data_IF_424714696226
#
_entry.id   IF_424714696226
#
_cell.length_a   1.000
_cell.length_b   1.000
_cell.length_c   1.000
_cell.angle_alpha   90.00
_cell.angle_beta   90.00
_cell.angle_gamma   90.00
#
_symmetry.space_group_name_H-M   'P 1'
#
loop_
_entity.id
_entity.type
_entity.pdbx_description
1 polymer ?
#
# COMPACT_ATOMS: atom_id res chain seq x y z
N UNK A 1 -16.28 -48.58 2.35
CA UNK A 1 -16.66 -47.65 4.15
C UNK A 1 -15.93 -46.48 3.21
N UNK A 2 -16.64 -45.46 3.08
CA UNK A 2 -16.16 -44.44 2.71
C UNK A 2 -15.60 -43.33 3.36
N UNK A 3 -14.70 -42.39 2.98
CA UNK A 3 -14.37 -41.24 4.01
C UNK A 3 -14.79 -39.97 3.81
N UNK A 4 -14.35 -38.84 4.90
CA UNK A 4 -14.59 -37.62 4.90
C UNK A 4 -13.34 -37.49 4.26
N UNK A 5 -12.94 -36.11 3.65
CA UNK A 5 -11.25 -35.22 3.67
C UNK A 5 -12.43 -34.15 4.35
N UNK A 6 -11.04 -33.52 5.14
CA UNK A 6 -11.57 -32.70 6.19
C UNK A 6 -10.82 -31.02 5.33
N UNK A 7 -11.11 -30.27 5.69
CA UNK A 7 -10.52 -29.07 5.70
C UNK A 7 -8.37 -28.86 5.54
N UNK A 8 -7.98 -29.41 6.62
CA UNK A 8 -6.76 -29.63 6.80
C UNK A 8 -5.99 -30.58 5.79
N UNK A 9 -6.54 -31.00 5.27
CA UNK A 9 -6.13 -32.83 4.09
C UNK A 9 -6.24 -33.61 4.69
N UNK A 10 -6.75 -33.66 6.17
CA UNK A 10 -6.90 -35.10 6.93
C UNK A 10 -8.20 -36.01 6.62
N UNK A 11 -8.05 -37.22 6.39
CA UNK A 11 -8.73 -38.24 6.23
C UNK A 11 -9.12 -38.68 7.34
N UNK A 12 -11.22 -39.24 7.37
CA UNK A 12 -11.27 -39.80 8.56
C UNK A 12 -12.27 -41.07 7.98
N UNK A 13 -12.88 -41.42 8.85
CA UNK A 13 -14.20 -42.50 8.55
C UNK A 13 -15.03 -41.52 8.80
N UNK A 14 -16.20 -41.72 8.06
CA UNK A 14 -17.84 -41.41 8.00
C UNK A 14 -18.63 -41.74 9.30
N UNK A 15 -18.84 -41.12 9.82
CA UNK A 15 -19.90 -41.03 11.12
C UNK A 15 -21.33 -40.35 10.97
N UNK A 16 -22.60 -40.76 10.80
CA UNK A 16 -23.70 -40.34 10.52
C UNK A 16 -24.12 -39.80 11.92
N UNK A 17 -23.47 -39.99 13.43
CA UNK A 17 -23.99 -39.91 14.35
C UNK A 17 -23.23 -38.04 14.24
N UNK A 18 -22.42 -37.88 13.70
CA UNK A 18 -21.83 -36.12 13.60
C UNK A 18 -22.34 -35.39 12.61
N UNK A 19 -23.35 -35.80 11.71
CA UNK A 19 -24.42 -35.11 11.39
C UNK A 19 -25.87 -34.69 12.17
N UNK A 20 -25.77 -35.99 13.05
CA UNK A 20 -27.05 -35.87 14.15
C UNK A 20 -26.70 -34.86 15.03
N UNK A 21 -25.91 -34.81 15.72
CA UNK A 21 -24.81 -34.04 16.34
C UNK A 21 -24.77 -32.40 15.96
N UNK A 22 -24.60 -32.09 14.64
CA UNK A 22 -24.27 -30.89 13.93
C UNK A 22 -25.74 -30.08 13.83
N UNK A 23 -26.35 -30.76 13.81
CA UNK A 23 -28.63 -30.92 13.30
C UNK A 23 -29.00 -30.38 14.94
N UNK A 24 -28.45 -31.20 15.79
CA UNK A 24 -29.20 -31.12 17.23
C UNK A 24 -28.74 -29.69 18.05
N UNK A 25 -27.53 -29.40 17.72
CA UNK A 25 -27.09 -27.89 18.47
C UNK A 25 -27.56 -27.03 17.01
N UNK A 26 -27.77 -27.09 16.36
CA UNK A 26 -28.12 -25.85 14.97
C UNK A 26 -30.15 -26.13 15.67
N UNK A 27 -31.30 -26.87 16.32
CA UNK A 27 -31.77 -26.61 16.66
C UNK A 27 -32.21 -26.22 18.03
N UNK A 28 -30.84 -26.68 18.97
CA UNK A 28 -31.36 -26.09 20.62
C UNK A 28 -30.62 -24.34 20.15
N UNK A 29 -29.50 -23.83 19.38
CA UNK A 29 -29.74 -22.64 18.89
C UNK A 29 -30.53 -21.72 18.81
N UNK A 30 -31.17 -22.62 18.58
CA UNK A 30 -32.79 -21.65 17.49
C UNK A 30 -33.96 -21.41 18.97
N UNK A 31 -33.82 -22.48 19.90
CA UNK A 31 -34.59 -22.54 21.06
C UNK A 31 -35.83 -23.76 20.12
N UNK A 32 -35.92 -24.56 19.65
CA UNK A 32 -36.80 -25.56 18.79
C UNK A 32 -37.00 -26.76 19.46
N UNK A 33 -37.43 -27.27 20.24
CA UNK A 33 -37.89 -28.52 19.99
C UNK A 33 -37.62 -29.68 19.25
N UNK A 34 -36.92 -30.87 19.05
CA UNK A 34 -36.89 -31.56 18.32
C UNK A 34 -37.28 -33.36 19.51
N UNK A 35 -37.46 -33.77 17.94
CA UNK A 35 -37.79 -35.68 18.52
C UNK A 35 -36.34 -36.54 17.76
N UNK A 36 -35.71 -36.86 19.01
CA UNK A 36 -34.41 -37.57 18.58
C UNK A 36 -35.09 -38.42 16.88
N UNK A 37 -35.72 -39.07 16.36
CA UNK A 37 -36.46 -39.91 15.16
C UNK A 37 -36.56 -39.00 14.20
N UNK A 38 -36.95 -37.46 14.13
CA UNK A 38 -36.81 -36.70 13.26
C UNK A 38 -35.13 -36.13 12.63
N UNK A 39 -34.56 -35.92 14.15
CA UNK A 39 -32.95 -35.61 13.38
C UNK A 39 -32.50 -37.16 12.58
N UNK A 40 -32.29 -38.31 13.16
CA UNK A 40 -31.88 -39.06 12.53
C UNK A 40 -32.55 -39.65 11.58
N UNK A 41 -34.01 -39.41 10.89
CA UNK A 41 -34.39 -39.50 9.72
C UNK A 41 -33.69 -38.35 8.78
N UNK A 42 -33.39 -36.95 9.35
CA UNK A 42 -32.77 -35.94 8.71
C UNK A 42 -31.61 -36.07 7.92
N UNK A 43 -30.48 -36.56 8.83
CA UNK A 43 -29.15 -37.61 8.79
C UNK A 43 -28.95 -38.18 8.01
N UNK A 44 -29.82 -39.23 7.89
CA UNK A 44 -29.81 -40.31 6.32
C UNK A 44 -30.66 -39.20 5.46
N UNK A 45 -31.46 -38.55 5.18
CA UNK A 45 -31.50 -37.92 4.20
C UNK A 45 -30.19 -37.22 3.38
N UNK A 46 -29.45 -36.73 4.57
CA UNK A 46 -28.30 -35.32 4.34
C UNK A 46 -27.43 -36.82 3.48
N UNK A 47 -27.55 -37.86 3.89
CA UNK A 47 -26.49 -38.94 3.38
C UNK A 47 -26.88 -39.43 2.17
N UNK A 48 -28.25 -39.36 2.08
CA UNK A 48 -28.52 -39.81 0.36
C UNK A 48 -28.14 -38.85 -0.45
N UNK A 49 -28.74 -37.43 -0.19
CA UNK A 49 -28.34 -36.13 -0.75
C UNK A 49 -27.01 -36.55 -1.58
N UNK A 50 -25.78 -36.43 -0.26
CA UNK A 50 -24.39 -36.38 -0.63
C UNK A 50 -23.98 -37.57 -1.61
N UNK A 51 -24.53 -38.93 -1.47
CA UNK A 51 -24.12 -40.08 -1.81
C UNK A 51 -23.59 -40.36 -3.53
N UNK A 52 -24.94 -39.77 -4.37
CA UNK A 52 -23.98 -39.30 -5.77
C UNK A 52 -22.60 -38.00 -5.83
N UNK A 53 -22.29 -37.42 -4.80
CA UNK A 53 -20.86 -37.06 -4.68
C UNK A 53 -19.48 -37.28 -4.51
N UNK A 54 -19.34 -39.09 -3.53
CA UNK A 54 -18.66 -39.95 -3.27
C UNK A 54 -17.87 -39.75 -4.43
N UNK A 55 -16.51 -39.39 -4.36
CA UNK A 55 -15.81 -39.91 -5.56
C UNK A 55 -14.62 -40.87 -5.13
N UNK A 56 -14.13 -42.14 -5.58
CA UNK A 56 -13.12 -42.88 -5.09
C UNK A 56 -12.80 -43.43 -3.96
N UNK A 57 -14.10 -43.23 -2.94
CA UNK A 57 -14.51 -43.76 -1.50
C UNK A 57 -14.09 -42.51 -0.52
N UNK A 58 -13.98 -41.13 -0.84
CA UNK A 58 -13.64 -40.44 -0.68
C UNK A 58 -15.14 -39.43 -0.70
N UNK A 59 -15.46 -38.26 0.42
CA UNK A 59 -16.43 -37.62 0.28
C UNK A 59 -15.60 -36.05 0.95
N UNK A 60 -15.89 -34.79 0.49
CA UNK A 60 -15.71 -33.57 1.34
C UNK A 60 -16.54 -33.58 2.01
N UNK A 61 -16.17 -32.83 3.09
CA UNK A 61 -16.85 -32.19 4.54
C UNK A 61 -17.68 -31.11 4.16
N UNK A 62 -17.22 -30.36 3.08
CA UNK A 62 -17.76 -29.25 2.79
C UNK A 62 -19.22 -29.61 2.06
N UNK A 63 -18.94 -30.81 1.04
CA UNK A 63 -20.40 -31.58 -0.03
C UNK A 63 -21.28 -31.70 1.23
N UNK A 64 -20.74 -32.52 2.36
CA UNK A 64 -21.61 -32.72 3.53
C UNK A 64 -22.45 -31.49 4.21
N UNK A 65 -21.97 -30.31 4.47
CA UNK A 65 -22.46 -29.24 5.11
C UNK A 65 -23.28 -28.65 4.16
N UNK A 66 -22.88 -28.66 3.04
CA UNK A 66 -24.34 -28.64 1.56
C UNK A 66 -25.71 -28.98 2.03
N UNK A 67 -25.32 -30.46 1.76
CA UNK A 67 -26.80 -31.59 1.82
C UNK A 67 -27.40 -31.24 3.46
N UNK A 68 -26.42 -30.77 4.42
CA UNK A 68 -27.24 -30.72 5.60
C UNK A 68 -28.22 -29.37 5.48
N UNK A 69 -27.49 -28.04 4.94
CA UNK A 69 -27.73 -27.36 4.86
C UNK A 69 -29.41 -27.49 3.77
N UNK A 70 -29.43 -27.81 2.69
CA UNK A 70 -30.58 -28.14 1.67
C UNK A 70 -31.52 -29.27 1.97
N UNK A 71 -31.71 -30.20 2.58
CA UNK A 71 -32.13 -30.94 3.65
C UNK A 71 -33.09 -30.50 4.53
N UNK A 72 -31.90 -29.64 5.41
CA UNK A 72 -32.79 -28.74 6.70
C UNK A 72 -33.87 -27.55 5.84
N UNK A 73 -33.37 -27.18 4.79
CA UNK A 73 -34.04 -26.23 3.74
C UNK A 73 -35.69 -26.97 3.47
N UNK A 74 -34.90 -28.08 2.91
CA UNK A 74 -36.62 -28.82 1.95
C UNK A 74 -37.25 -29.42 2.90
N UNK A 75 -37.21 -29.61 4.15
CA UNK A 75 -38.01 -30.41 5.31
C UNK A 75 -38.57 -29.44 5.75
N UNK A 76 -38.49 -27.67 5.66
CA UNK A 76 -39.22 -27.08 6.27
C UNK A 76 -38.69 -26.27 7.55
N UNK A 77 -37.53 -26.93 7.94
CA UNK A 77 -36.54 -25.27 8.81
C UNK A 77 -35.67 -24.82 7.91
N UNK A 78 -36.14 -24.13 7.45
CA UNK A 78 -35.24 -22.94 7.21
C UNK A 78 -34.59 -21.65 8.14
N UNK A 79 -35.13 -21.56 9.46
CA UNK A 79 -34.46 -21.13 10.44
C UNK A 79 -33.73 -21.79 10.94
N UNK A 80 -33.26 -23.22 10.66
CA UNK A 80 -32.20 -23.86 11.79
C UNK A 80 -31.50 -23.92 10.30
N UNK A 81 -31.51 -24.15 8.82
CA UNK A 81 -30.65 -24.36 8.25
C UNK A 81 -29.92 -22.71 7.82
N UNK A 82 -30.79 -21.81 8.34
CA UNK A 82 -29.67 -20.55 8.51
C UNK A 82 -29.07 -20.29 9.66
N UNK A 83 -29.40 -20.69 10.82
CA UNK A 83 -28.82 -20.81 12.04
C UNK A 83 -27.49 -22.12 11.73
N UNK A 84 -27.48 -23.18 11.01
CA UNK A 84 -26.10 -24.20 10.83
C UNK A 84 -25.16 -23.18 9.66
N UNK A 85 -26.02 -22.17 8.98
CA UNK A 85 -25.01 -21.80 8.05
C UNK A 85 -24.16 -20.59 8.56
N UNK A 86 -25.09 -19.57 9.62
CA UNK A 86 -24.25 -18.61 10.70
C UNK A 86 -23.49 -19.58 11.53
N UNK A 87 -23.23 -20.50 11.97
CA UNK A 87 -22.63 -20.97 12.89
C UNK A 87 -21.60 -21.70 12.09
N UNK A 88 -21.59 -22.19 11.05
CA UNK A 88 -20.42 -23.08 10.20
C UNK A 88 -19.61 -21.59 9.55
N UNK A 89 -20.24 -20.56 9.00
CA UNK A 89 -19.45 -19.50 8.90
C UNK A 89 -18.52 -18.50 10.00
N UNK A 90 -18.98 -18.55 11.53
CA UNK A 90 -18.71 -17.99 12.60
C UNK A 90 -17.67 -19.13 12.99
N UNK A 91 -17.87 -20.54 12.85
CA UNK A 91 -16.66 -21.52 13.08
C UNK A 91 -15.60 -21.32 11.94
N UNK A 92 -15.66 -21.19 10.72
CA UNK A 92 -14.25 -20.55 9.93
C UNK A 92 -13.50 -19.63 10.24
N UNK A 93 -14.76 -18.17 10.54
CA UNK A 93 -13.57 -17.36 11.01
C UNK A 93 -12.39 -17.40 11.98
N UNK A 94 -13.42 -17.99 13.05
CA UNK A 94 -12.80 -18.79 14.12
C UNK A 94 -11.11 -19.26 13.87
N UNK A 95 -11.50 -20.09 12.69
CA UNK A 95 -10.32 -20.97 12.39
C UNK A 95 -9.50 -20.36 11.74
N UNK A 96 -9.90 -19.38 11.07
CA UNK A 96 -8.88 -18.61 10.41
C UNK A 96 -8.39 -17.86 10.91
N UNK A 97 -8.49 -16.78 12.16
CA UNK A 97 -8.46 -16.26 12.98
C UNK A 97 -7.29 -17.31 13.56
N UNK A 98 -7.51 -18.19 14.34
CA UNK A 98 -6.76 -19.68 14.94
C UNK A 98 -5.19 -19.87 14.15
N UNK A 99 -5.51 -20.07 12.48
CA UNK A 99 -4.37 -20.15 11.84
C UNK A 99 -3.21 -19.17 12.12
N UNK A 100 -3.85 -17.83 11.95
CA UNK A 100 -3.01 -16.74 11.97
C UNK A 100 -2.38 -16.78 13.11
N UNK A 101 -2.89 -17.36 14.33
CA UNK A 101 -2.08 -17.39 15.45
C UNK A 101 -1.47 -18.43 15.35
N UNK A 102 -1.41 -19.45 15.06
CA UNK A 102 -0.45 -20.59 15.12
C UNK A 102 0.65 -20.92 14.68
N UNK A 103 0.57 -19.60 13.48
CA UNK A 103 1.45 -19.35 12.31
C UNK A 103 2.84 -18.55 13.19
N UNK A 104 2.49 -17.96 14.12
CA UNK A 104 3.09 -16.57 14.74
C UNK A 104 4.65 -17.24 14.73
N UNK A 105 5.15 -17.74 15.67
CA UNK A 105 6.35 -18.59 15.13
C UNK A 105 7.05 -18.97 14.10
N UNK A 106 6.65 -19.06 12.99
CA UNK A 106 6.90 -19.45 11.93
C UNK A 106 7.05 -17.73 10.99
N UNK A 107 5.68 -16.70 11.16
CA UNK A 107 6.39 -16.05 11.26
C UNK A 107 7.25 -15.41 11.37
N UNK A 108 7.43 -15.43 12.83
CA UNK A 108 9.28 -14.67 13.74
C UNK A 108 9.97 -15.45 13.21
N UNK A 109 9.89 -16.93 13.15
CA UNK A 109 11.13 -17.53 12.39
C UNK A 109 11.28 -16.99 11.22
N UNK A 110 10.90 -16.72 10.33
CA UNK A 110 11.01 -16.74 8.82
C UNK A 110 11.59 -14.87 8.57
N UNK A 111 11.07 -14.30 9.25
CA UNK A 111 11.41 -12.65 9.84
C UNK A 111 13.15 -12.89 9.81
N UNK A 112 13.25 -13.67 11.09
CA UNK A 112 14.78 -13.53 11.33
C UNK A 112 15.72 -14.57 10.79
N UNK A 113 14.85 -15.67 10.03
CA UNK A 113 16.28 -16.36 9.13
C UNK A 113 16.32 -15.69 7.76
N UNK A 114 15.65 -14.26 7.65
CA UNK A 114 15.94 -13.87 6.44
C UNK A 114 15.75 -14.82 4.98
N UNK A 115 15.20 -15.49 4.89
CA UNK A 115 14.61 -16.26 3.96
C UNK A 115 13.26 -15.90 2.83
N UNK A 116 12.37 -14.92 3.53
CA UNK A 116 11.59 -14.66 3.06
C UNK A 116 11.81 -12.84 2.09
N UNK A 117 12.28 -13.20 0.71
CA UNK A 117 12.58 -12.17 -0.14
C UNK A 117 11.59 -10.64 -0.20
N UNK A 118 10.20 -10.92 0.07
CA UNK A 118 9.73 -9.89 0.70
C UNK A 118 9.90 -8.70 2.03
N UNK A 119 10.58 -9.64 2.79
CA UNK A 119 10.89 -8.78 3.84
C UNK A 119 12.55 -8.20 3.17
N UNK A 120 12.63 -7.79 2.18
CA UNK A 120 14.06 -7.15 1.46
C UNK A 120 13.16 -6.20 0.45
N UNK A 121 12.03 -6.22 -0.04
CA UNK A 121 11.26 -5.47 -1.08
C UNK A 121 11.24 -3.90 -0.22
N UNK A 122 11.58 -2.87 -0.63
CA UNK A 122 11.65 -1.64 -0.01
C UNK A 122 11.99 -2.03 0.72
N UNK A 123 12.96 -2.19 1.83
CA UNK A 123 13.67 -2.14 3.00
C UNK A 123 14.92 -1.68 2.41
N UNK A 124 15.31 -0.34 3.08
CA UNK A 124 17.11 0.06 3.32
C UNK A 124 17.43 -0.51 4.71
N UNK A 125 16.98 -1.79 5.40
CA UNK A 125 17.44 -2.02 6.73
C UNK A 125 16.96 -3.39 6.53
N UNK A 126 17.94 -4.16 6.67
CA UNK A 126 17.63 -5.59 6.61
C UNK A 126 17.21 -6.38 7.90
N UNK A 127 17.50 -5.35 8.99
CA UNK A 127 16.13 -6.30 10.39
C UNK A 127 15.98 -4.77 11.38
N UNK A 128 15.26 -4.75 12.05
CA UNK A 128 14.60 -4.04 12.82
C UNK A 128 13.39 -4.13 13.57
N UNK A 129 13.52 -4.02 14.51
CA UNK A 129 12.34 -4.89 15.75
C UNK A 129 10.94 -3.73 15.42
N UNK A 130 11.56 -2.69 14.80
CA UNK A 130 10.11 -2.10 13.70
C UNK A 130 9.40 -3.00 12.62
N UNK A 131 10.44 -3.44 11.79
CA UNK A 131 10.12 -4.48 10.83
C UNK A 131 9.54 -5.47 11.17
N UNK A 132 10.03 -6.08 12.15
CA UNK A 132 9.54 -7.52 12.75
C UNK A 132 7.99 -7.03 13.66
N UNK A 133 7.86 -5.46 13.97
CA UNK A 133 6.14 -5.78 14.40
C UNK A 133 5.72 -5.40 13.52
N UNK A 134 6.24 -4.52 12.36
CA UNK A 134 5.54 -4.55 10.68
C UNK A 134 4.89 -5.77 10.61
N UNK A 135 6.18 -6.84 10.17
CA UNK A 135 5.82 -8.10 9.57
C UNK A 135 4.68 -8.90 10.32
N UNK A 136 4.61 -8.53 11.47
CA UNK A 136 3.23 -9.37 11.77
C UNK A 136 2.10 -8.83 12.69
N UNK A 137 1.98 -7.84 12.22
CA UNK A 137 1.04 -6.78 11.80
C UNK A 137 0.87 -7.28 10.37
N UNK A 138 1.01 -6.40 9.39
CA UNK A 138 1.35 -7.27 8.42
C UNK A 138 0.88 -8.58 8.12
N UNK A 139 0.46 -9.12 8.11
CA UNK A 139 0.11 -10.88 7.93
C UNK A 139 -1.26 -10.95 8.46
N UNK A 140 -1.35 -10.39 9.59
CA UNK A 140 -2.90 -10.44 10.21
C UNK A 140 -3.75 -9.85 9.71
N UNK A 141 -3.49 -8.16 8.95
CA UNK A 141 -3.78 -6.84 8.25
C UNK A 141 -4.18 -8.11 7.02
N UNK A 142 -3.13 -8.77 6.35
CA UNK A 142 -3.57 -9.38 4.59
C UNK A 142 -4.90 -10.71 4.88
N UNK A 143 -4.79 -11.33 6.00
CA UNK A 143 -5.88 -12.21 5.94
C UNK A 143 -6.53 -11.50 6.99
N UNK A 144 -7.10 -10.37 7.43
CA UNK A 144 -8.51 -9.59 7.39
C UNK A 144 -8.89 -9.23 5.60
N UNK A 145 -7.90 -8.91 4.81
CA UNK A 145 -8.35 -7.85 3.88
C UNK A 145 -8.93 -9.47 2.84
N UNK A 146 -8.08 -10.38 2.99
CA UNK A 146 -8.77 -11.48 1.94
C UNK A 146 -10.11 -12.68 2.74
N UNK A 147 -10.48 -12.12 4.03
CA UNK A 147 -11.61 -13.12 4.45
C UNK A 147 -12.88 -12.15 4.97
N UNK A 148 -11.92 -10.87 5.12
CA UNK A 148 -13.59 -10.07 5.14
C UNK A 148 -13.86 -8.91 4.34
N UNK A 149 -12.95 -8.47 3.43
CA UNK A 149 -13.03 -7.53 2.51
C UNK A 149 -13.19 -7.65 1.16
N UNK A 150 -12.49 -8.44 0.52
CA UNK A 150 -12.30 -9.15 -0.47
C UNK A 150 -13.86 -10.60 -0.78
N UNK A 151 -14.10 -10.24 -1.82
CA UNK A 151 -14.67 -11.88 -2.47
C UNK A 151 -14.18 -12.92 -2.40
N UNK A 152 -14.29 -14.40 -1.96
CA UNK A 152 -13.69 -15.33 -2.14
C UNK A 152 -13.32 -15.97 -3.32
N UNK A 153 -13.89 -15.27 -4.51
CA UNK A 153 -13.23 -15.93 -5.39
C UNK A 153 -11.47 -14.94 -5.88
N UNK A 154 -11.85 -13.63 -5.47
CA UNK A 154 -10.78 -12.86 -5.44
C UNK A 154 -9.73 -13.21 -4.36
N UNK A 155 -9.87 -13.65 -3.13
CA UNK A 155 -9.18 -14.05 -1.86
C UNK A 155 -8.59 -15.39 -3.25
N UNK A 156 -9.43 -16.18 -3.31
CA UNK A 156 -8.69 -17.29 -3.64
C UNK A 156 -7.77 -17.35 -4.54
N UNK A 157 -7.76 -16.17 -5.61
CA UNK A 157 -7.22 -16.30 -6.79
C UNK A 157 -6.05 -15.76 -6.16
N UNK A 158 -5.79 -14.63 -5.38
CA UNK A 158 -4.68 -14.65 -4.80
C UNK A 158 -3.63 -15.69 -3.88
N UNK A 159 -4.36 -16.16 -3.11
CA UNK A 159 -3.82 -17.36 -2.44
C UNK A 159 -3.44 -18.64 -3.45
N UNK A 160 -4.16 -18.90 -4.26
CA UNK A 160 -3.57 -19.84 -5.58
C UNK A 160 -2.09 -18.94 -6.28
N UNK A 161 -2.19 -17.76 -6.01
CA UNK A 161 -1.11 -17.10 -6.73
C UNK A 161 -1.58 -16.86 -8.37
N UNK A 162 -2.90 -16.95 -9.17
CA UNK A 162 -3.49 -16.66 -10.12
C UNK A 162 -3.74 -14.92 -10.35
N UNK A 163 -3.17 -14.51 -9.34
CA UNK A 163 -3.76 -12.69 -9.00
C UNK A 163 -3.12 -12.48 -8.03
N UNK A 164 -1.97 -11.26 -8.06
CA UNK A 164 -1.87 -10.75 -6.86
C UNK A 164 -2.04 -9.67 -6.86
N UNK A 165 -2.14 -9.57 -5.19
CA UNK A 165 -3.25 -8.38 -4.30
C UNK A 165 -1.67 -7.68 -3.55
N UNK A 166 -1.50 -6.12 -4.47
CA UNK A 166 -0.56 -5.52 -2.99
C UNK A 166 -0.60 -5.18 -2.35
N UNK A 167 0.23 -4.95 -1.45
CA UNK A 167 0.24 -4.07 -0.39
C UNK A 167 -0.98 -4.73 1.26
N UNK A 168 -1.32 -5.73 1.13
CA UNK A 168 -2.45 -6.13 2.43
C UNK A 168 -1.85 -6.08 3.60
N UNK A 169 -0.79 -5.61 3.48
CA UNK A 169 -0.09 -5.40 5.28
C UNK A 169 -0.60 -4.29 5.99
N UNK A 170 -1.28 -3.65 5.29
CA UNK A 170 -2.11 -2.29 5.51
C UNK A 170 -3.59 -2.20 5.36
N UNK A 171 -4.22 -1.69 6.37
CA UNK A 171 -5.41 -1.25 5.95
C UNK A 171 -5.89 0.56 5.10
N UNK A 172 -5.35 0.34 4.27
CA UNK A 172 -5.39 2.02 3.75
C UNK A 172 -5.21 2.55 2.33
N UNK A 173 -5.57 3.43 1.40
CA UNK A 173 -5.10 3.76 0.18
C UNK A 173 -3.74 3.22 -0.12
N UNK A 174 -3.63 3.18 -1.72
CA UNK A 174 -2.61 2.76 -2.16
C UNK A 174 -1.17 3.82 -2.08
N UNK A 175 -1.60 4.89 -2.99
CA UNK A 175 -0.85 6.18 -3.64
C UNK A 175 -1.61 7.34 -3.24
N UNK A 176 -0.83 8.63 -3.01
CA UNK A 176 -1.29 9.65 -2.98
C UNK A 176 -0.44 11.14 -3.27
N UNK A 177 -0.89 11.78 -4.01
CA UNK A 177 -0.28 12.86 -4.43
C UNK A 177 -0.61 14.30 -3.70
N UNK A 178 0.07 15.14 -3.39
CA UNK A 178 -0.01 16.27 -2.31
C UNK A 178 0.24 17.22 -2.64
N UNK A 179 -0.22 18.44 -2.60
CA UNK A 179 -0.35 19.63 -2.89
C UNK A 179 0.73 20.65 -2.45
N UNK A 180 1.98 20.82 -2.93
CA UNK A 180 3.16 21.03 -2.55
C UNK A 180 2.78 22.87 -2.50
N UNK A 181 2.19 23.56 -3.01
CA UNK A 181 1.41 25.00 -2.78
C UNK A 181 0.97 25.40 -1.76
N UNK A 182 -0.16 24.12 -1.11
CA UNK A 182 -0.54 24.10 0.13
C UNK A 182 0.13 24.03 1.39
N UNK A 183 1.47 23.41 1.16
CA UNK A 183 2.00 23.28 2.01
C UNK A 183 2.56 24.32 2.23
N UNK A 184 3.51 24.91 1.20
CA UNK A 184 3.90 26.07 0.91
C UNK A 184 2.92 27.54 1.67
N UNK A 185 1.66 27.62 1.42
CA UNK A 185 0.65 28.04 2.14
C UNK A 185 0.50 28.55 3.37
N UNK A 186 -0.01 27.17 4.04
CA UNK A 186 -0.34 26.65 4.86
C UNK A 186 0.70 26.27 6.35
N UNK A 187 1.79 25.30 5.61
CA UNK A 187 3.17 24.84 6.50
C UNK A 187 2.40 23.53 7.06
N UNK A 188 2.94 22.82 7.73
CA UNK A 188 2.81 22.14 8.47
C UNK A 188 1.54 21.79 9.64
N UNK A 189 0.59 22.50 9.61
CA UNK A 189 -0.79 22.11 9.77
C UNK A 189 -1.54 20.67 9.94
N UNK A 190 -1.82 20.16 11.02
CA UNK A 190 -2.24 18.72 10.74
C UNK A 190 -3.29 18.53 11.95
N UNK A 191 -3.00 17.40 12.38
CA UNK A 191 -4.05 16.98 13.44
C UNK A 191 -3.80 17.59 14.81
N UNK A 192 -5.42 18.05 15.08
CA UNK A 192 -5.47 19.07 16.26
C UNK A 192 -4.62 18.51 17.64
N UNK A 193 -4.30 19.47 18.34
CA UNK A 193 -3.42 18.32 19.31
C UNK A 193 -1.94 17.68 19.41
N UNK A 194 -1.48 18.09 17.59
CA UNK A 194 0.20 17.73 17.59
C UNK A 194 0.52 19.66 17.34
N UNK A 195 2.13 18.71 16.92
CA UNK A 195 3.25 20.09 16.52
C UNK A 195 2.64 20.34 15.31
N UNK A 196 2.87 22.05 15.05
CA UNK A 196 2.48 22.47 13.90
C UNK A 196 3.77 23.29 13.09
N UNK A 197 4.01 23.26 12.20
CA UNK A 197 4.98 24.58 12.13
C UNK A 197 4.24 25.65 10.94
N UNK A 198 4.61 26.67 10.98
CA UNK A 198 4.21 27.49 10.18
C UNK A 198 4.89 27.69 8.89
N UNK A 199 4.67 28.34 7.55
CA UNK A 199 4.69 28.03 6.32
C UNK A 199 6.02 28.43 6.38
N UNK A 200 7.00 27.60 5.16
CA UNK A 200 8.37 28.06 5.47
C UNK A 200 8.85 29.20 4.73
N UNK A 201 9.81 30.13 5.45
CA UNK A 201 10.37 31.22 5.22
C UNK A 201 11.91 30.98 3.82
N UNK A 202 12.13 29.73 3.92
CA UNK A 202 13.59 29.45 3.73
C UNK A 202 13.19 28.13 2.90
N UNK A 203 13.82 27.98 1.65
CA UNK A 203 14.88 26.84 1.50
C UNK A 203 14.57 25.75 2.07
N UNK A 204 15.94 25.69 2.95
CA UNK A 204 16.11 24.65 3.62
C UNK A 204 14.83 24.58 5.12
N UNK A 205 14.18 25.24 5.03
CA UNK A 205 13.15 25.16 6.07
C UNK A 205 12.25 23.80 5.22
N UNK A 206 11.54 24.90 3.72
CA UNK A 206 10.94 24.04 2.94
C UNK A 206 11.42 22.54 2.66
N UNK A 207 12.60 22.26 2.63
CA UNK A 207 12.96 21.11 1.94
C UNK A 207 12.94 19.91 3.88
N UNK A 208 13.44 20.51 4.75
CA UNK A 208 12.45 19.73 6.38
C UNK A 208 11.37 19.79 6.52
N UNK A 209 10.25 20.50 6.12
CA UNK A 209 8.99 20.19 5.87
C UNK A 209 8.48 19.06 5.08
N UNK A 210 9.02 19.16 3.87
CA UNK A 210 8.70 18.23 2.77
C UNK A 210 8.69 17.08 3.40
N UNK A 211 10.26 16.60 4.02
CA UNK A 211 10.90 15.39 4.63
C UNK A 211 9.65 15.06 5.72
N UNK A 212 9.71 15.56 6.88
CA UNK A 212 8.75 15.54 7.58
C UNK A 212 7.42 14.93 7.32
N UNK A 213 6.44 15.71 6.03
CA UNK A 213 5.11 15.48 5.77
C UNK A 213 5.68 14.15 5.12
N UNK A 214 5.81 13.92 4.56
CA UNK A 214 6.13 12.83 3.77
C UNK A 214 6.44 11.27 4.53
N UNK A 215 7.44 12.06 6.24
CA UNK A 215 7.87 10.67 6.95
C UNK A 215 6.05 10.49 7.96
N UNK A 216 5.98 11.88 7.44
CA UNK A 216 4.17 10.97 8.62
C UNK A 216 3.68 10.75 7.78
N UNK A 217 2.89 11.04 6.39
CA UNK A 217 2.15 10.60 5.39
C UNK A 217 2.32 9.14 5.16
N UNK A 218 3.56 8.64 5.42
CA UNK A 218 3.78 7.15 4.83
C UNK A 218 3.30 6.26 6.06
N UNK A 219 2.58 6.54 7.23
CA UNK A 219 2.65 6.17 8.34
C UNK A 219 0.79 5.70 7.80
N UNK A 220 0.50 6.46 6.65
CA UNK A 220 -1.51 6.92 6.53
C UNK A 220 -1.79 5.99 5.42
N UNK A 221 -0.20 5.65 4.47
CA UNK A 221 -0.59 5.26 2.60
C UNK A 221 0.45 4.25 2.66
N UNK A 222 0.03 3.04 2.25
CA UNK A 222 0.58 2.13 2.12
C UNK A 222 1.91 2.09 0.64
N UNK A 223 1.67 3.19 -0.57
CA UNK A 223 2.47 3.18 -1.47
C UNK A 223 3.07 4.48 -1.59
N UNK A 224 3.42 5.11 -2.75
CA UNK A 224 3.82 6.10 -2.99
C UNK A 224 3.42 7.56 -2.97
N UNK A 225 4.32 8.51 -2.15
CA UNK A 225 4.32 9.80 -1.83
C UNK A 225 4.09 10.90 -2.94
N UNK A 226 3.81 11.70 -3.47
CA UNK A 226 3.97 12.42 -4.72
C UNK A 226 3.64 14.10 -4.24
N UNK A 227 4.73 15.13 -4.98
CA UNK A 227 4.75 15.99 -5.36
C UNK A 227 4.76 16.61 -6.57
N UNK A 228 4.05 17.56 -6.87
CA UNK A 228 4.27 18.26 -8.51
C UNK A 228 4.80 19.49 -8.33
N UNK A 229 5.56 19.37 -9.53
CA UNK A 229 5.83 20.91 -10.15
C UNK A 229 7.10 21.46 -9.13
N UNK A 230 7.72 20.22 -8.20
CA UNK A 230 8.53 20.65 -7.31
C UNK A 230 9.63 21.81 -7.90
N UNK A 231 10.42 21.67 -9.06
CA UNK A 231 11.17 22.98 -9.18
C UNK A 231 10.91 23.93 -9.44
N UNK A 232 9.46 24.20 -9.90
CA UNK A 232 8.56 25.07 -10.14
C UNK A 232 8.22 25.94 -8.60
N UNK A 233 7.98 25.27 -7.65
CA UNK A 233 7.38 25.96 -6.10
C UNK A 233 8.90 25.84 -5.64
N UNK A 234 9.78 25.65 -5.68
CA UNK A 234 11.33 25.55 -4.99
C UNK A 234 11.92 27.04 -5.57
N UNK A 235 11.69 26.92 -6.76
CA UNK A 235 12.77 28.50 -7.25
C UNK A 235 12.19 29.93 -6.76
N UNK A 236 10.91 30.04 -6.41
CA UNK A 236 10.87 31.54 -5.96
C UNK A 236 11.52 31.28 -4.28
N UNK A 237 11.95 30.73 -4.05
CA UNK A 237 12.66 30.34 -2.38
C UNK A 237 14.32 30.83 -2.54
N UNK A 238 14.46 30.33 -3.53
CA UNK A 238 16.29 30.34 -4.05
C UNK A 238 16.36 31.77 -4.39
N UNK A 239 15.25 32.55 -5.36
CA UNK A 239 15.41 33.86 -5.40
C UNK A 239 15.27 34.40 -4.48
N UNK A 240 14.32 34.33 -3.46
CA UNK A 240 14.27 35.61 -2.13
C UNK A 240 15.26 35.30 -1.19
N UNK A 241 15.69 34.11 -1.00
CA UNK A 241 17.19 33.80 0.03
C UNK A 241 18.60 34.14 -1.01
N UNK A 242 18.14 34.76 -2.14
CA UNK A 242 19.44 34.76 -3.20
C UNK A 242 20.44 33.84 -2.82
N UNK A 243 20.29 32.76 -3.30
CA UNK A 243 21.10 31.72 -2.61
C UNK A 243 22.20 31.65 -3.63
N UNK A 244 23.22 31.15 -3.63
CA UNK A 244 24.23 30.68 -4.24
C UNK A 244 23.94 28.71 -4.81
N UNK A 245 24.55 28.04 -6.07
CA UNK A 245 24.62 27.07 -6.57
C UNK A 245 24.77 25.75 -5.71
N UNK A 246 25.84 25.85 -4.30
CA UNK A 246 26.17 25.42 -3.85
C UNK A 246 25.14 25.17 -1.90
N UNK A 247 24.43 26.51 -2.32
CA UNK A 247 23.86 26.31 -0.95
C UNK A 247 22.25 25.76 -0.92
N UNK A 248 22.36 25.69 -2.34
CA UNK A 248 20.86 25.63 -3.07
C UNK A 248 20.99 23.42 -2.98
N UNK A 249 22.18 23.59 -3.55
CA UNK A 249 22.93 22.17 -3.34
C UNK A 249 22.77 21.29 -1.88
N UNK A 250 23.28 22.18 -1.39
CA UNK A 250 22.56 21.81 -0.05
C UNK A 250 21.61 21.41 0.91
N UNK A 251 20.86 22.22 0.22
CA UNK A 251 19.63 22.17 1.28
C UNK A 251 18.74 21.12 -0.02
N UNK A 252 18.53 21.12 -1.14
CA UNK A 252 18.27 19.26 -2.22
C UNK A 252 19.04 18.38 -1.44
N UNK A 253 20.20 18.24 -1.08
CA UNK A 253 20.70 17.34 -0.42
C UNK A 253 20.28 17.01 0.58
N UNK A 254 20.35 17.56 1.63
CA UNK A 254 19.34 17.81 2.88
C UNK A 254 18.04 16.95 2.69
N UNK A 255 17.41 17.26 1.42
CA UNK A 255 15.67 16.84 1.59
C UNK A 255 15.87 15.54 0.76
N UNK A 256 17.12 15.10 -0.07
CA UNK A 256 16.91 13.87 -0.60
C UNK A 256 17.81 12.45 0.10
N UNK A 257 18.72 12.95 1.17
CA UNK A 257 19.01 12.25 2.57
C UNK A 257 18.14 12.09 3.43
N UNK A 258 17.24 12.83 3.60
CA UNK A 258 16.13 12.85 4.37
C UNK A 258 14.66 11.58 3.96
N UNK A 259 14.56 11.94 2.79
CA UNK A 259 13.95 11.17 2.00
C UNK A 259 13.89 9.82 1.49
N UNK A 260 15.68 9.24 2.27
CA UNK A 260 16.00 7.85 2.25
C UNK A 260 16.42 7.87 3.47
N UNK A 261 16.33 8.38 4.73
CA UNK A 261 16.55 7.74 6.11
C UNK A 261 15.34 7.34 5.74
N UNK A 262 15.84 5.73 6.89
CA UNK A 262 14.04 4.94 7.05
C UNK A 262 13.51 6.17 8.42
N UNK A 263 12.17 5.94 8.25
CA UNK A 263 11.48 6.89 8.98
C UNK A 263 10.55 5.89 9.75
N UNK A 264 9.29 4.96 9.19
CA UNK A 264 8.44 4.36 9.75
C UNK A 264 9.30 3.25 10.42
N UNK A 265 9.26 3.24 11.58
CA UNK A 265 10.03 2.23 12.44
C UNK A 265 11.16 1.96 12.35
N UNK A 266 11.73 2.68 11.53
CA UNK A 266 13.29 2.15 11.34
C UNK A 266 13.17 1.39 9.92
N UNK A 267 11.97 0.92 9.00
CA UNK A 267 12.11 -0.04 8.31
C UNK A 267 12.28 0.35 7.11
N UNK A 268 11.12 1.32 6.76
CA UNK A 268 11.15 1.75 5.50
C UNK A 268 11.54 3.50 5.14
N UNK A 269 12.71 3.57 4.11
CA UNK A 269 12.22 5.13 3.61
C UNK A 269 10.81 5.88 3.21
N UNK A 270 10.15 6.92 3.42
CA UNK A 270 9.72 7.33 2.30
C UNK A 270 9.33 6.99 0.75
N UNK A 271 8.72 6.23 0.44
CA UNK A 271 8.22 5.69 -1.10
C UNK A 271 7.92 7.35 -1.58
N UNK A 272 8.88 7.92 -2.48
CA UNK A 272 8.68 9.37 -2.70
C UNK A 272 8.25 9.46 -3.83
N UNK A 273 7.65 10.29 -4.45
CA UNK A 273 7.83 10.77 -6.10
C UNK A 273 8.00 12.11 -6.13
N UNK A 274 8.47 12.73 -7.02
CA UNK A 274 8.54 14.11 -7.34
C UNK A 274 8.17 14.29 -9.04
N UNK A 275 7.54 15.43 -9.23
CA UNK A 275 7.29 15.74 -10.99
C UNK A 275 8.47 16.77 -10.65
N UNK A 276 8.57 17.17 -12.21
CA UNK A 276 9.63 18.23 -12.37
C UNK A 276 9.01 18.89 -13.87
N UNK A 277 9.19 20.24 -13.99
CA UNK A 277 8.61 20.66 -14.68
C UNK A 277 9.48 21.12 -16.45
N UNK A 278 10.52 21.43 -15.57
CA UNK A 278 11.83 21.99 -16.67
C UNK A 278 11.41 23.32 -17.58
N UNK A 279 10.20 23.54 -17.57
CA UNK A 279 10.10 24.51 -18.06
C UNK A 279 8.68 24.91 -17.72
N UNK A 280 8.23 26.53 -16.67
CA UNK A 280 7.19 26.66 -16.12
C UNK A 280 5.75 26.10 -16.64
N UNK A 281 5.24 25.28 -15.97
CA UNK A 281 3.93 25.25 -16.42
C UNK A 281 2.87 26.98 -16.97
N UNK A 282 2.45 26.47 -18.11
CA UNK A 282 1.64 27.87 -18.81
C UNK A 282 0.35 28.69 -17.13
N UNK A 283 -0.15 28.17 -16.75
CA UNK A 283 -1.21 27.96 -15.82
C UNK A 283 -0.97 28.42 -14.63
N UNK A 284 0.75 28.28 -14.31
CA UNK A 284 1.69 29.29 -13.43
C UNK A 284 2.27 29.92 -13.66
N UNK A 285 2.63 30.11 -14.70
CA UNK A 285 3.83 31.00 -14.80
C UNK A 285 3.63 32.53 -14.47
N UNK A 286 2.28 33.12 -14.70
CA UNK A 286 1.57 34.54 -14.62
C UNK A 286 1.03 34.78 -12.89
N UNK A 287 1.40 33.21 -12.28
CA UNK A 287 0.71 32.91 -10.69
C UNK A 287 1.98 34.26 -10.11
N UNK A 288 1.17 35.00 -9.07
CA UNK A 288 2.29 35.26 -7.89
C UNK A 288 3.14 34.20 -7.16
N UNK A 289 4.31 34.36 -7.09
CA UNK A 289 5.04 33.10 -6.81
C UNK A 289 4.54 33.47 -4.90
N UNK A 290 5.01 32.20 -4.18
CA UNK A 290 4.65 32.01 -2.55
C UNK A 290 5.69 31.57 -2.01
N UNK A 291 6.29 32.71 -1.03
CA UNK A 291 6.96 31.91 0.09
C UNK A 291 6.49 32.65 1.18
N UNK A 292 6.88 31.77 2.55
CA UNK A 292 6.56 32.48 3.72
C UNK A 292 4.76 32.13 4.03
N UNK A 293 3.70 31.79 3.23
CA UNK A 293 2.44 31.83 3.04
C UNK A 293 2.09 33.50 2.54
N UNK A 294 2.87 34.03 1.95
CA UNK A 294 2.41 35.19 0.81
C UNK A 294 2.92 35.67 -0.61
N UNK A 295 2.17 36.37 -0.95
CA UNK A 295 2.35 36.57 -2.57
C UNK A 295 3.40 37.08 -2.35
N UNK A 296 4.29 36.88 -3.58
CA UNK A 296 5.59 38.19 -3.70
C UNK A 296 5.39 39.10 -4.81
N UNK A 297 6.23 40.05 -5.09
CA UNK A 297 5.87 40.61 -5.89
C UNK A 297 6.69 40.44 -7.56
N UNK A 298 6.77 39.04 -7.89
CA UNK A 298 7.27 38.68 -9.42
C UNK A 298 6.36 36.87 -9.00
N UNK A 299 6.59 36.51 -10.24
CA UNK A 299 5.58 35.46 -10.66
C UNK A 299 6.59 34.12 -10.88
N UNK A 300 5.94 32.69 -10.36
CA UNK A 300 7.07 31.54 -10.84
C UNK A 300 7.09 31.80 -12.25
N UNK A 301 7.16 32.06 -13.16
CA UNK A 301 7.51 32.30 -15.03
C UNK A 301 8.95 33.21 -14.66
N UNK A 302 8.87 34.09 -13.78
CA UNK A 302 10.33 34.98 -13.74
C UNK A 302 11.93 34.31 -12.59
N UNK A 303 11.31 33.08 -12.40
CA UNK A 303 11.94 32.54 -11.52
C UNK A 303 12.68 31.18 -12.24
N UNK A 304 12.78 31.22 -13.56
CA UNK A 304 13.68 30.06 -14.86
C UNK A 304 15.14 29.74 -14.14
N UNK A 305 15.84 31.23 -13.88
CA UNK A 305 17.33 30.90 -13.30
C UNK A 305 17.63 29.72 -12.25
N UNK A 306 17.01 30.04 -10.90
CA UNK A 306 16.31 29.13 -10.08
C UNK A 306 15.67 28.12 -9.82
N UNK A 307 15.00 27.61 -11.18
CA UNK A 307 14.93 26.69 -11.38
C UNK A 307 15.72 25.60 -12.11
N UNK A 308 16.86 26.02 -12.92
CA UNK A 308 17.55 25.45 -13.73
C UNK A 308 18.46 25.14 -12.39
N UNK A 309 18.82 26.07 -11.26
CA UNK A 309 19.67 25.70 -10.32
C UNK A 309 19.37 24.53 -9.15
N UNK A 310 17.70 24.41 -9.11
CA UNK A 310 17.34 23.30 -8.46
C UNK A 310 17.62 22.10 -9.24
N UNK A 311 17.10 22.11 -10.75
CA UNK A 311 17.29 21.01 -11.39
C UNK A 311 18.70 20.49 -11.12
N UNK A 312 19.95 21.12 -11.84
CA UNK A 312 21.08 21.23 -11.55
C UNK A 312 21.65 20.23 -10.24
N UNK A 313 21.35 21.38 -9.32
CA UNK A 313 21.28 20.60 -7.65
C UNK A 313 20.78 18.97 -7.40
N UNK A 314 19.46 18.85 -7.93
CA UNK A 314 19.45 17.61 -8.03
C UNK A 314 19.66 16.82 -8.77
N UNK A 315 20.16 16.90 -9.88
CA UNK A 315 20.75 16.06 -11.14
C UNK A 315 22.49 15.70 -10.53
N UNK A 316 23.02 17.00 -10.12
CA UNK A 316 24.55 16.54 -10.01
C UNK A 316 24.28 14.89 -8.44
N UNK A 317 23.19 15.62 -7.60
CA UNK A 317 23.17 14.81 -6.09
C UNK A 317 23.34 13.49 -6.89
N UNK A 318 21.75 13.44 -7.74
CA UNK A 318 21.82 11.46 -7.91
C UNK A 318 22.47 11.00 -8.56
N UNK A 319 23.27 11.81 -9.50
CA UNK A 319 24.43 10.69 -9.94
C UNK A 319 25.71 10.89 -9.22
N UNK A 320 26.12 11.65 -8.43
CA UNK A 320 27.02 11.19 -7.14
C UNK A 320 26.55 9.90 -6.24
N UNK A 321 25.50 10.20 -6.17
CA UNK A 321 25.00 9.40 -4.58
C UNK A 321 25.77 9.64 -3.54
N UNK A 322 25.28 8.66 -2.42
CA UNK A 322 25.83 8.63 -1.04
C UNK A 322 27.61 9.05 -1.10
N UNK A 323 27.81 8.97 0.38
CA UNK A 323 29.42 8.89 0.87
C UNK A 323 29.99 8.11 0.13
N UNK A 324 29.21 6.92 -0.17
CA UNK A 324 30.08 5.86 -0.83
C UNK A 324 29.79 5.24 -2.50
N UNK A 325 29.11 6.21 -2.67
CA UNK A 325 28.84 6.57 -4.54
C UNK A 325 27.34 5.65 -4.38
N UNK A 326 27.11 5.50 -3.89
CA UNK A 326 25.57 4.53 -3.97
C UNK A 326 24.19 5.38 -4.14
N UNK A 327 23.51 4.99 -5.33
CA UNK A 327 22.65 5.85 -5.83
C UNK A 327 21.74 5.76 -4.87
N UNK A 328 20.92 6.72 -5.03
CA UNK A 328 20.07 7.36 -3.58
C UNK A 328 18.50 6.81 -4.66
N UNK A 329 17.89 5.89 -3.73
CA UNK A 329 16.38 4.95 -4.17
C UNK A 329 15.39 6.49 -4.28
N UNK A 330 15.14 7.16 -3.80
CA UNK A 330 14.46 8.35 -3.48
C UNK A 330 14.70 9.65 -3.50
N UNK A 331 13.64 10.65 -4.68
CA UNK A 331 12.75 10.39 -4.41
C UNK A 331 12.55 10.29 -6.05
N UNK A 332 11.84 9.42 -6.66
CA UNK A 332 12.24 8.92 -8.00
C UNK A 332 11.56 10.00 -8.87
N UNK A 333 12.07 10.43 -9.68
CA UNK A 333 11.67 11.94 -10.56
C UNK A 333 11.19 11.28 -11.69
N UNK A 334 10.27 11.70 -12.05
CA UNK A 334 9.18 12.38 -13.07
C UNK A 334 9.67 13.69 -13.50
N UNK A 335 10.06 14.17 -15.15
CA UNK A 335 10.37 15.28 -16.14
C UNK A 335 9.07 14.82 -16.94
N UNK A 336 8.33 16.25 -16.99
CA UNK A 336 7.43 16.75 -17.54
C UNK A 336 8.26 16.98 -19.13
N UNK A 337 7.62 16.60 -20.66
CA UNK A 337 8.49 17.29 -21.86
C UNK A 337 7.22 18.22 -22.21
N UNK A 338 7.48 18.87 -22.41
CA UNK A 338 6.44 19.88 -23.18
C UNK A 338 6.95 20.29 -24.65
N UNK A 339 5.83 20.73 -25.44
CA UNK A 339 6.24 21.44 -26.77
C UNK A 339 7.33 22.45 -26.96
N UNK A 340 7.92 23.06 -25.49
CA UNK A 340 8.49 24.34 -25.49
C UNK A 340 10.12 23.78 -24.88
N UNK A 341 10.15 22.25 -24.30
CA UNK A 341 11.57 21.48 -23.88
C UNK A 341 12.63 21.59 -24.87
N UNK A 342 13.35 22.83 -24.08
CA UNK A 342 14.66 23.38 -24.59
C UNK A 342 15.53 21.48 -24.97
N UNK A 343 15.79 21.57 -26.23
CA UNK A 343 16.47 20.28 -26.31
C UNK A 343 18.06 20.90 -26.62
N UNK A 344 18.30 21.39 -26.63
CA UNK A 344 20.06 22.52 -26.88
C UNK A 344 20.82 21.80 -26.13
N UNK A 345 21.75 22.08 -26.12
CA UNK A 345 23.27 21.41 -25.36
C UNK A 345 23.56 22.10 -24.21
N UNK A 346 22.55 22.51 -23.46
CA UNK A 346 23.04 23.47 -21.71
C UNK A 346 23.63 22.26 -21.09
N UNK A 347 24.18 23.18 -19.97
CA UNK A 347 24.85 22.10 -19.24
C UNK A 347 23.88 21.05 -18.35
N UNK A 348 22.53 21.91 -17.82
CA UNK A 348 21.34 20.91 -17.20
C UNK A 348 20.97 19.70 -18.17
N UNK A 349 20.37 20.42 -19.64
CA UNK A 349 20.58 18.57 -20.78
C UNK A 349 21.48 17.46 -20.43
N UNK A 350 22.83 18.37 -20.94
CA UNK A 350 23.89 17.21 -20.73
C UNK A 350 23.94 16.21 -19.41
N UNK A 351 23.16 17.04 -17.78
CA UNK A 351 23.76 16.21 -16.37
C UNK A 351 22.25 15.40 -16.88
N UNK A 352 21.24 15.84 -17.23
CA UNK A 352 19.87 14.98 -17.36
C UNK A 352 20.13 13.31 -18.14
N UNK A 353 20.28 13.83 -19.33
CA UNK A 353 21.01 12.79 -20.10
C UNK A 353 21.86 11.47 -19.55
N UNK A 354 23.06 12.27 -19.09
CA UNK A 354 24.22 11.40 -18.21
C UNK A 354 23.71 10.54 -16.74
N UNK A 355 22.91 11.06 -16.29
CA UNK A 355 21.77 10.58 -14.59
C UNK A 355 21.05 9.41 -15.95
N UNK A 356 20.21 9.67 -16.89
CA UNK A 356 19.35 8.58 -17.56
C UNK A 356 20.42 7.76 -18.00
N UNK A 357 21.22 7.81 -18.64
CA UNK A 357 22.23 7.00 -18.92
C UNK A 357 23.24 6.06 -18.11
N UNK A 358 23.22 6.44 -16.89
CA UNK A 358 24.00 5.82 -15.52
C UNK A 358 23.11 5.13 -14.89
N UNK A 359 21.58 5.50 -14.88
CA UNK A 359 20.98 5.17 -13.93
C UNK A 359 19.55 4.80 -13.72
N UNK A 360 19.35 4.97 -15.67
CA UNK A 360 17.72 4.56 -15.86
C UNK A 360 16.52 5.42 -15.60
N UNK A 361 17.22 6.58 -14.71
CA UNK A 361 16.31 7.34 -14.54
C UNK A 361 16.65 8.92 -14.67
N UNK A 362 15.78 9.72 -14.77
CA UNK A 362 14.28 9.79 -14.99
C UNK A 362 13.31 9.18 -15.30
N UNK A 363 12.50 9.15 -15.02
CA UNK A 363 10.94 8.64 -15.81
C UNK A 363 10.27 10.11 -16.73
N UNK A 364 9.95 10.20 -17.77
CA UNK A 364 9.86 11.11 -18.58
C UNK A 364 8.04 10.71 -19.03
N UNK A 365 7.20 12.46 -18.96
CA UNK A 365 5.93 12.33 -19.05
C UNK A 365 5.80 13.33 -20.41
N UNK A 366 5.23 12.76 -21.64
CA UNK A 366 5.05 13.33 -22.94
C UNK A 366 3.56 14.38 -22.70
N UNK A 367 3.60 15.73 -22.51
CA UNK A 367 2.71 16.26 -22.21
C UNK A 367 2.43 17.39 -24.13
N UNK A 368 3.16 17.29 -25.14
CA UNK A 368 4.04 17.42 -26.01
C UNK A 368 2.13 18.31 -26.82
N UNK A 369 1.48 17.14 -26.85
CA UNK A 369 0.16 16.94 -27.50
C UNK A 369 -1.33 16.49 -26.46
N UNK A 370 -0.99 16.17 -25.16
CA UNK A 370 -1.71 16.19 -23.56
C UNK A 370 -2.16 17.23 -23.19
N UNK A 371 -3.20 17.94 -22.72
CA UNK A 371 -3.69 18.82 -21.19
C UNK A 371 -3.86 17.67 -20.73
N UNK A 372 -3.82 16.27 -20.05
CA UNK A 372 -3.36 15.80 -19.20
C UNK A 372 -2.48 15.41 -18.55
N UNK A 373 -2.13 15.81 -17.33
CA UNK A 373 -1.01 15.20 -16.98
C UNK A 373 -1.48 13.51 -16.06
N UNK A 374 -0.99 12.55 -16.89
CA UNK A 374 -1.42 11.05 -16.12
C UNK A 374 -0.22 11.04 -16.07
N UNK A 375 0.43 11.19 -14.63
CA UNK A 375 1.21 10.79 -13.59
C UNK A 375 0.96 9.80 -12.32
N UNK A 376 1.63 9.54 -11.64
CA UNK A 376 1.62 9.09 -10.18
C UNK A 376 1.63 9.59 -9.58
N UNK A 377 1.49 11.39 -9.18
CA UNK A 377 1.39 12.22 -8.41
C UNK A 377 -0.25 12.72 -8.67
N UNK A 378 -0.86 12.60 -10.10
CA UNK A 378 -2.30 13.17 -9.67
C UNK A 378 -3.08 11.69 -9.38
N UNK A 379 -3.85 11.26 -8.04
CA UNK A 379 -4.55 10.59 -7.99
C UNK A 379 -5.48 11.56 -7.35
#
# INVERSE_FOLDING_TARGET
MYRVLKRDGATVEFDVSKISAAMIKAFEAQGRNYHTSVINMLALQVTSDFEPKIKNDLIAVEDIQDSVEKVLSAAGYADIAKAYILYRKQREKVRNVNSALLNYKDLVDNYLQINDWRVKENSTVTYSVGGLILSNSGAITANYWLSEIYDEEVAEAHRSAALHLHDLSMLTGYCAGWSLKQLIQEGLGGVPGKITSSPAGHLSTLCNQMVNFLGIMQNEWAGAQAFSSFDTYLAPFVKVDNLTQKEVKQCIQSFIYGVNTPSRWGTQAPFSNITLDWVCPPDLADQPAIVGGKEMDFTYGECKKEMDMVNKAFIEIMIEGDANGRGFQYPIPTYSITSDFDWSETENNKLLFEMTAKYGTPYFSNYINSDMEIGRAHV
#
